data_IF_004974164742
#
_entry.id   IF_004974164742
#
_cell.length_a   1.000
_cell.length_b   1.000
_cell.length_c   1.000
_cell.angle_alpha   90.00
_cell.angle_beta   90.00
_cell.angle_gamma   90.00
#
_symmetry.space_group_name_H-M   'P 1'
#
loop_
_entity.id
_entity.type
_entity.pdbx_description
1 polymer ?
#
# COMPACT_ATOMS: atom_id res chain seq x y z
N UNK A 1 1.19 -0.03 -14.41
CA UNK A 1 0.45 1.09 -14.71
C UNK A 1 -0.55 1.02 -13.71
N UNK A 2 -1.25 1.70 -12.47
CA UNK A 2 -2.16 2.30 -11.99
C UNK A 2 -3.23 3.06 -12.33
N UNK A 3 -4.32 2.15 -12.79
CA UNK A 3 -5.18 2.97 -13.57
C UNK A 3 -6.02 3.02 -12.11
N UNK A 4 -5.99 4.85 -11.87
CA UNK A 4 -7.23 4.92 -10.56
C UNK A 4 -8.61 4.61 -10.60
N UNK A 5 -9.12 4.39 -9.63
CA UNK A 5 -10.60 3.91 -9.77
C UNK A 5 -11.05 5.49 -9.82
N UNK A 6 -12.12 5.67 -10.51
CA UNK A 6 -12.89 6.65 -11.53
C UNK A 6 -13.85 7.37 -9.55
N UNK A 7 -12.86 8.90 -9.82
CA UNK A 7 -13.60 9.80 -8.78
C UNK A 7 -14.41 10.72 -9.18
N UNK A 8 -15.57 10.59 -8.15
CA UNK A 8 -16.54 11.35 -8.40
C UNK A 8 -16.24 12.99 -8.09
N UNK A 9 -17.10 13.78 -8.93
CA UNK A 9 -16.57 15.37 -8.30
C UNK A 9 -14.88 16.24 -8.81
N UNK A 10 -14.69 14.88 -10.08
CA UNK A 10 -13.60 16.06 -10.79
C UNK A 10 -12.21 16.38 -10.33
N UNK A 11 -11.82 14.96 -9.69
CA UNK A 11 -10.19 14.93 -9.29
C UNK A 11 -10.03 13.18 -10.11
N UNK A 12 -9.15 13.10 -11.01
CA UNK A 12 -8.27 12.42 -12.26
C UNK A 12 -7.23 11.50 -12.12
N UNK A 13 -6.88 11.28 -10.42
CA UNK A 13 -5.77 10.27 -10.42
C UNK A 13 -6.14 10.20 -8.79
N UNK A 14 -5.72 8.84 -8.20
CA UNK A 14 -5.47 8.67 -6.59
C UNK A 14 -3.79 8.45 -6.41
N UNK A 15 -3.48 8.48 -5.65
CA UNK A 15 -2.18 7.56 -5.11
C UNK A 15 -2.67 6.38 -4.15
N UNK A 16 -1.90 4.67 -4.44
CA UNK A 16 -2.01 3.90 -3.84
C UNK A 16 -2.42 4.06 -2.11
N UNK A 17 -3.53 3.81 -1.61
CA UNK A 17 -4.01 4.28 -0.13
C UNK A 17 -2.69 3.21 0.77
N UNK A 18 -2.25 1.81 0.16
CA UNK A 18 -1.76 1.08 1.16
C UNK A 18 -0.69 0.42 -0.54
N UNK A 19 0.64 0.34 0.53
CA UNK A 19 1.91 0.01 -0.48
C UNK A 19 2.78 -0.74 -0.01
N UNK A 20 3.19 -1.81 -0.26
CA UNK A 20 4.54 -2.88 0.08
C UNK A 20 5.56 -2.37 -1.20
N UNK A 21 6.72 -2.13 -0.47
CA UNK A 21 7.81 -1.80 -1.43
C UNK A 21 9.18 -1.87 -1.23
N UNK A 22 10.15 -1.91 -2.13
CA UNK A 22 11.55 -1.89 -1.50
C UNK A 22 11.90 -0.55 -1.90
N UNK A 23 12.82 -0.34 -0.90
CA UNK A 23 13.49 0.99 -0.76
C UNK A 23 15.38 0.80 -0.64
N UNK A 24 15.96 1.36 -1.59
CA UNK A 24 17.30 1.32 -1.03
C UNK A 24 17.83 -0.24 -0.46
N UNK A 25 16.96 -1.45 -0.51
CA UNK A 25 17.66 -2.48 0.34
C UNK A 25 16.75 -2.69 0.69
N UNK A 26 15.64 -1.80 1.29
CA UNK A 26 14.86 -2.49 2.89
C UNK A 26 13.05 -2.33 2.17
N UNK A 27 12.73 -3.55 3.07
CA UNK A 27 10.95 -3.50 3.18
C UNK A 27 10.41 -2.40 3.53
N UNK A 28 9.39 -1.43 3.42
CA UNK A 28 8.84 -0.35 3.72
C UNK A 28 7.53 -0.51 3.23
N UNK A 29 6.17 -0.42 3.76
CA UNK A 29 4.63 -0.23 4.23
C UNK A 29 4.29 1.43 3.69
N UNK A 30 3.49 1.67 2.78
CA UNK A 30 3.39 3.25 2.66
C UNK A 30 1.74 3.19 3.26
N UNK A 31 0.90 3.99 4.24
CA UNK A 31 -0.15 3.31 4.24
C UNK A 31 -0.93 5.39 4.09
N UNK A 32 -2.00 5.91 3.11
CA UNK A 32 -2.45 7.09 2.98
C UNK A 32 -3.79 7.28 3.18
N UNK A 33 -4.08 8.33 3.51
CA UNK A 33 -5.74 8.52 4.14
C UNK A 33 -6.24 10.19 3.48
N UNK A 34 -7.42 10.23 3.66
CA UNK A 34 -7.69 11.55 3.52
C UNK A 34 -9.25 11.23 3.66
N UNK A 35 -10.40 12.25 4.59
CA UNK A 35 -11.38 12.57 5.03
C UNK A 35 -11.89 13.44 4.46
N UNK A 36 -11.56 14.00 3.73
CA UNK A 36 -12.79 14.74 2.69
C UNK A 36 -13.11 14.02 1.22
N UNK A 37 -14.11 14.81 1.20
CA UNK A 37 -14.91 13.90 -0.17
C UNK A 37 -13.92 14.69 -1.61
N UNK A 38 -13.26 15.34 -1.23
CA UNK A 38 -13.01 15.93 -2.71
C UNK A 38 -11.10 16.46 -1.80
N UNK A 39 -10.20 15.77 -2.17
CA UNK A 39 -9.06 16.05 -1.85
C UNK A 39 -8.40 16.93 -2.75
N UNK A 40 -8.08 18.00 -2.13
CA UNK A 40 -7.52 19.52 -2.20
C UNK A 40 -6.23 19.42 -2.33
N UNK A 41 -5.53 18.68 -2.71
CA UNK A 41 -3.95 18.44 -2.21
C UNK A 41 -2.99 16.98 -2.32
N UNK A 42 -2.55 17.27 -3.62
CA UNK A 42 -1.84 16.15 -4.16
C UNK A 42 -0.36 15.93 -2.74
N UNK A 43 -0.01 16.98 -1.71
CA UNK A 43 0.82 16.45 -0.94
C UNK A 43 -0.04 16.62 0.32
N UNK A 44 -0.03 15.12 0.58
CA UNK A 44 -0.58 14.50 2.29
C UNK A 44 0.85 15.30 3.17
N UNK A 45 0.60 16.70 3.54
CA UNK A 45 1.55 16.89 4.98
C UNK A 45 0.77 16.44 5.77
N UNK A 46 2.13 16.28 7.01
CA UNK A 46 1.33 16.15 8.14
C UNK A 46 0.68 17.62 8.46
N UNK A 47 0.07 17.56 9.23
CA UNK A 47 -1.04 18.68 10.15
C UNK A 47 -1.71 19.17 9.16
N UNK A 48 -2.35 18.91 7.49
CA UNK A 48 -3.38 18.62 6.79
C UNK A 48 -4.83 18.20 7.46
N UNK A 49 -5.91 19.19 8.05
CA UNK A 49 -7.20 18.66 8.96
C UNK A 49 -7.44 17.33 7.44
N UNK A 50 -7.78 16.35 7.91
CA UNK A 50 -8.54 15.38 7.03
C UNK A 50 -7.77 14.22 6.09
N UNK A 51 -6.38 14.66 6.16
CA UNK A 51 -5.36 13.82 5.48
C UNK A 51 -4.07 13.07 6.31
N UNK A 52 -3.50 12.23 5.94
CA UNK A 52 -2.18 11.62 6.03
C UNK A 52 -1.31 10.99 5.66
N UNK A 53 -0.39 10.56 5.67
CA UNK A 53 0.49 9.43 5.64
C UNK A 53 1.49 8.54 6.15
N UNK A 54 1.33 7.77 6.68
CA UNK A 54 2.61 6.82 7.16
C UNK A 54 3.19 6.18 6.25
N UNK A 55 4.99 6.04 6.90
CA UNK A 55 5.51 4.75 6.69
C UNK A 55 6.29 4.32 7.39
N UNK A 56 5.25 2.45 7.41
CA UNK A 56 6.17 1.60 8.44
C UNK A 56 7.47 1.09 7.84
N UNK A 57 8.65 1.40 8.15
CA UNK A 57 9.98 0.56 7.98
C UNK A 57 10.12 -0.70 8.37
N UNK A 58 10.30 -1.56 7.70
CA UNK A 58 9.96 -2.71 8.41
C UNK A 58 11.73 -3.30 8.50
N UNK A 59 12.36 -2.95 7.35
CA UNK A 59 13.81 -3.65 7.58
C UNK A 59 14.37 -4.19 5.86
N UNK A 60 15.44 -4.58 6.17
CA UNK A 60 16.35 -5.27 4.82
C UNK A 60 14.99 -6.43 4.24
N UNK A 61 15.55 -6.80 3.02
CA UNK A 61 15.04 -7.72 2.73
C UNK A 61 16.44 -8.50 2.25
N UNK A 62 15.56 -9.97 1.99
CA UNK A 62 16.83 -11.08 1.16
C UNK A 62 16.69 -11.26 0.23
N UNK A 63 17.58 -11.36 -1.05
CA UNK A 63 17.20 -11.93 -2.17
C UNK A 63 17.48 -13.46 -2.15
N UNK A 64 16.80 -13.93 -3.03
CA UNK A 64 16.71 -15.70 -3.43
C UNK A 64 15.93 -16.18 -2.27
N UNK A 65 15.28 -16.15 -1.23
CA UNK A 65 14.36 -16.22 -0.39
C UNK A 65 12.90 -15.94 -0.85
N UNK A 66 12.37 -16.64 -0.32
CA UNK A 66 10.78 -16.75 -0.21
C UNK A 66 10.33 -15.83 1.04
N UNK A 67 9.77 -14.69 1.07
CA UNK A 67 9.01 -14.07 1.94
C UNK A 67 7.81 -13.93 2.10
N UNK A 68 7.26 -14.47 3.17
CA UNK A 68 5.59 -14.70 3.33
C UNK A 68 5.04 -12.81 3.64
N UNK A 69 3.73 -12.32 3.30
CA UNK A 69 2.86 -11.48 3.50
C UNK A 69 1.62 -11.63 3.85
N UNK A 70 1.50 -11.59 5.16
CA UNK A 70 0.02 -11.20 5.24
C UNK A 70 -0.49 -10.00 5.72
N UNK A 71 -1.82 -9.17 4.87
CA UNK A 71 -2.37 -7.82 5.36
C UNK A 71 -3.84 -8.40 5.71
N UNK A 72 -4.10 -7.57 6.69
CA UNK A 72 -5.36 -7.72 7.17
C UNK A 72 -5.89 -6.08 7.35
N UNK A 73 -6.83 -6.07 6.52
CA UNK A 73 -7.25 -4.32 6.37
C UNK A 73 -8.47 -4.23 6.61
N UNK A 74 -9.29 -3.34 7.37
CA UNK A 74 -10.36 -3.14 7.59
C UNK A 74 -10.55 -1.29 6.89
N UNK A 75 -11.03 -1.14 6.03
CA UNK A 75 -10.64 0.43 5.04
C UNK A 75 -11.81 1.52 5.91
N UNK A 76 -11.29 2.02 6.33
CA UNK A 76 -11.49 3.28 6.45
C UNK A 76 -11.21 4.88 6.20
N UNK A 77 -11.62 5.77 5.88
CA UNK A 77 -10.86 7.16 5.56
C UNK A 77 -11.31 8.16 7.30
N UNK A 78 -11.26 7.17 8.80
CA UNK A 78 -11.76 7.53 9.59
C UNK A 78 -11.29 6.88 10.70
N UNK A 79 -11.53 6.88 11.71
CA UNK A 79 -10.06 6.58 12.96
C UNK A 79 -10.90 4.67 13.57
N UNK A 80 -12.13 4.48 12.60
CA UNK A 80 -12.47 3.07 12.58
C UNK A 80 -11.60 1.95 11.71
N UNK A 81 -10.78 2.54 11.10
CA UNK A 81 -9.83 1.63 10.04
C UNK A 81 -8.94 1.08 10.90
N UNK A 82 -8.30 -0.25 10.21
CA UNK A 82 -7.06 -1.30 11.08
C UNK A 82 -6.60 -1.50 10.20
N UNK A 83 -5.54 -1.82 10.37
CA UNK A 83 -4.04 -2.37 9.77
C UNK A 83 -3.36 -3.13 10.13
N UNK A 84 -3.03 -4.34 10.12
CA UNK A 84 -1.98 -5.28 10.82
C UNK A 84 -1.32 -5.91 9.44
N UNK A 85 -0.10 -6.29 9.83
CA UNK A 85 0.44 -6.72 8.37
C UNK A 85 1.82 -7.98 9.32
N UNK A 86 1.77 -9.11 8.44
CA UNK A 86 2.61 -9.94 9.41
C UNK A 86 3.89 -9.98 7.92
N UNK A 87 4.89 -10.06 7.96
CA UNK A 87 6.13 -10.64 7.46
C UNK A 87 6.45 -11.85 8.30
N UNK A 88 6.84 -12.78 7.11
CA UNK A 88 6.68 -14.70 7.22
C UNK A 88 6.51 -15.04 9.02
N UNK A 89 5.26 -14.88 9.38
CA UNK A 89 4.49 -14.60 10.35
C UNK A 89 4.42 -13.88 11.54
N UNK A 90 5.22 -12.71 11.66
CA UNK A 90 5.76 -11.86 12.68
C UNK A 90 5.06 -10.41 12.49
N UNK A 91 3.78 -9.97 13.54
CA UNK A 91 3.45 -8.76 13.18
C UNK A 91 4.47 -8.15 12.97
N UNK A 92 4.91 -6.78 12.12
CA UNK A 92 5.51 -6.02 11.85
C UNK A 92 5.09 -4.77 11.53
N UNK A 93 3.46 -4.22 11.74
CA UNK A 93 3.08 -3.24 11.77
C UNK A 93 1.58 -3.55 12.28
N UNK A 94 0.61 -2.93 13.40
CA UNK A 94 -0.57 -2.97 14.02
C UNK A 94 -0.88 -1.16 14.21
N UNK A 95 -1.66 -1.22 13.31
CA UNK A 95 -2.02 0.21 13.71
C UNK A 95 -3.88 0.83 13.09
N UNK A 96 -4.18 1.32 14.36
CA UNK A 96 -5.63 1.82 14.45
C UNK A 96 -5.78 2.94 13.88
N UNK A 97 -6.72 3.20 12.87
CA UNK A 97 -7.01 4.58 12.47
C UNK A 97 -7.55 4.77 10.62
N UNK A 98 -7.38 5.85 10.11
CA UNK A 98 -7.26 5.76 8.83
C UNK A 98 -6.30 5.29 8.09
N UNK A 99 -6.70 4.69 6.63
CA UNK A 99 -5.54 3.91 5.81
C UNK A 99 -6.64 3.83 4.41
N UNK A 100 -7.39 4.68 4.19
CA UNK A 100 -8.07 4.74 2.63
C UNK A 100 -8.75 6.15 2.85
N UNK A 101 -8.93 6.45 1.03
CA UNK A 101 -9.82 7.82 0.72
C UNK A 101 -10.98 7.70 0.87
N UNK A 102 -11.96 9.21 1.06
CA UNK A 102 -13.47 9.21 0.84
C UNK A 102 -14.05 9.16 -0.12
N UNK A 103 -13.56 7.60 -0.94
CA UNK A 103 -13.72 7.74 -2.27
C UNK A 103 -15.03 6.97 -2.75
N UNK A 104 -16.01 7.04 -3.63
CA UNK A 104 -17.00 6.08 -3.93
C UNK A 104 -16.50 4.45 -4.51
N UNK A 105 -15.55 4.60 -4.94
CA UNK A 105 -14.77 3.40 -5.54
C UNK A 105 -13.55 3.10 -4.07
N UNK A 106 -13.98 1.88 -3.77
CA UNK A 106 -12.72 0.75 -2.78
C UNK A 106 -11.38 0.44 -3.38
N UNK A 107 -10.57 1.06 -2.59
CA UNK A 107 -9.18 0.06 -3.18
C UNK A 107 -9.23 -1.45 -3.92
N UNK A 108 -8.46 -1.73 -4.71
CA UNK A 108 -8.29 -2.96 -5.49
C UNK A 108 -7.02 -3.42 -5.22
N UNK A 109 -6.61 -4.79 -5.28
CA UNK A 109 -4.95 -5.42 -5.49
C UNK A 109 -4.86 -5.55 -6.48
N UNK A 110 -3.17 -4.94 -6.21
CA UNK A 110 -2.49 -5.28 -7.45
C UNK A 110 -1.03 -5.91 -6.79
N UNK A 111 -0.61 -6.43 -7.69
CA UNK A 111 0.74 -7.08 -7.24
C UNK A 111 1.95 -6.99 -8.23
N UNK A 112 3.43 -6.88 -8.31
CA UNK A 112 4.44 -7.16 -9.32
C UNK A 112 5.16 -5.58 -9.45
N UNK A 113 6.07 -5.71 -10.53
CA UNK A 113 7.41 -4.76 -10.88
C UNK A 113 6.46 -3.52 -10.96
N UNK A 114 6.53 -2.53 -10.26
CA UNK A 114 6.22 -1.09 -10.47
C UNK A 114 7.42 0.16 -10.57
N UNK A 115 8.12 -0.09 -11.22
CA UNK A 115 9.33 1.38 -11.30
C UNK A 115 9.21 2.23 -12.36
N UNK A 116 7.99 3.33 -12.07
CA UNK A 116 7.88 4.47 -13.04
C UNK A 116 9.68 5.15 -13.54
N UNK A 117 10.60 5.07 -12.36
CA UNK A 117 12.19 5.75 -12.75
C UNK A 117 12.54 5.14 -14.50
N UNK A 118 12.37 3.91 -14.87
CA UNK A 118 12.51 3.22 -15.61
C UNK A 118 12.15 4.25 -17.06
N UNK A 119 10.86 4.82 -16.95
CA UNK A 119 9.99 5.85 -18.08
C UNK A 119 10.42 7.07 -17.80
N UNK A 120 10.16 7.59 -16.60
CA UNK A 120 9.81 8.83 -16.14
C UNK A 120 10.97 9.45 -15.45
N UNK A 121 11.73 8.88 -15.07
CA UNK A 121 13.28 9.37 -14.94
C UNK A 121 14.50 8.65 -14.94
N UNK A 122 14.72 7.86 -16.01
CA UNK A 122 16.06 6.80 -16.09
C UNK A 122 17.23 6.96 -15.28
N UNK A 123 17.62 7.98 -15.61
CA UNK A 123 18.89 8.83 -14.89
C UNK A 123 18.69 8.35 -13.14
N UNK A 124 17.42 8.19 -12.67
CA UNK A 124 17.46 7.91 -10.80
C UNK A 124 17.57 6.26 -10.95
N UNK A 125 17.51 5.20 -11.81
CA UNK A 125 17.57 4.29 -11.69
C UNK A 125 18.90 3.56 -11.72
N UNK A 126 19.72 2.90 -11.07
CA UNK A 126 20.83 2.28 -11.55
C UNK A 126 20.92 0.79 -12.09
N UNK A 127 19.63 0.45 -12.15
CA UNK A 127 18.86 -0.82 -12.70
C UNK A 127 17.96 -0.72 -13.47
N UNK A 128 18.92 -1.82 -14.55
CA UNK A 128 18.25 -2.60 -15.86
C UNK A 128 17.90 -3.79 -15.93
N UNK A 129 17.41 -4.61 -15.10
CA UNK A 129 16.80 -5.42 -14.81
C UNK A 129 16.10 -5.61 -13.50
N UNK A 130 15.05 -6.23 -13.43
CA UNK A 130 14.51 -6.63 -12.51
C UNK A 130 13.60 -8.14 -12.18
N UNK A 131 13.83 -9.00 -11.63
CA UNK A 131 13.13 -10.27 -11.63
C UNK A 131 12.37 -10.41 -9.93
N UNK A 132 11.21 -10.74 -10.17
CA UNK A 132 10.23 -10.93 -9.09
C UNK A 132 9.24 -12.51 -8.86
N UNK A 133 9.79 -13.39 -8.64
CA UNK A 133 9.01 -14.56 -8.31
C UNK A 133 7.59 -14.57 -7.41
N UNK A 134 6.36 -14.59 -7.41
CA UNK A 134 5.20 -14.57 -6.95
C UNK A 134 4.17 -15.82 -6.54
N UNK A 135 3.80 -16.55 -5.87
CA UNK A 135 3.25 -17.51 -5.42
C UNK A 135 2.23 -17.47 -4.18
N UNK A 136 0.95 -17.70 -4.19
CA UNK A 136 0.21 -18.12 -3.07
C UNK A 136 -0.51 -17.28 -2.32
N UNK A 137 -0.72 -16.20 -4.01
CA UNK A 137 -1.81 -15.50 -3.70
C UNK A 137 -3.41 -15.42 -3.53
N UNK A 138 -3.58 -15.59 -2.14
CA UNK A 138 -4.95 -15.81 -1.13
C UNK A 138 -5.79 -14.55 -0.92
N UNK A 139 -7.03 -14.29 -1.02
CA UNK A 139 -7.88 -12.94 -0.70
C UNK A 139 -9.05 -13.62 0.42
N UNK A 140 -8.71 -12.93 1.48
CA UNK A 140 -10.39 -13.41 1.92
C UNK A 140 -11.17 -11.91 2.11
N UNK A 141 -12.56 -12.45 2.62
CA UNK A 141 -13.46 -11.59 2.97
C UNK A 141 -13.75 -10.95 4.03
N UNK A 142 -14.28 -10.23 4.47
CA UNK A 142 -14.25 -9.79 6.14
C UNK A 142 -14.77 -10.73 7.13
N UNK A 143 -14.58 -11.91 6.87
CA UNK A 143 -14.70 -13.33 7.40
C UNK A 143 -13.76 -14.26 7.74
N UNK A 144 -12.86 -13.76 6.89
CA UNK A 144 -11.39 -14.75 6.88
C UNK A 144 -10.79 -14.29 7.38
N UNK A 145 -9.82 -15.53 8.47
CA UNK A 145 -8.64 -15.49 9.26
C UNK A 145 -7.30 -15.45 8.60
N UNK A 146 -6.54 -14.93 9.60
CA UNK A 146 -5.38 -14.85 9.34
C UNK A 146 -4.71 -16.32 8.48
N UNK A 147 -5.14 -17.73 9.22
CA UNK A 147 -4.86 -19.33 8.47
C UNK A 147 -5.53 -19.21 7.48
N UNK A 148 -6.92 -18.62 7.25
CA UNK A 148 -7.50 -18.55 5.37
C UNK A 148 -6.90 -18.26 4.18
N UNK A 149 -5.20 -17.45 5.02
CA UNK A 149 -4.50 -17.01 3.62
C UNK A 149 -3.30 -16.92 3.59
N UNK A 150 -2.61 -17.47 4.91
CA UNK A 150 -1.11 -17.86 5.49
C UNK A 150 -0.48 -18.38 4.28
N UNK A 151 0.53 -18.38 3.95
CA UNK A 151 1.10 -19.26 2.16
C UNK A 151 1.45 -20.36 2.99
#
# INVERSE_FOLDING_TARGET
MVFGAGLCLGETWRTPPLILTTVDGNWSIHRRWDGDKITRSTRHQEGVTGGGTETVEVGPYERGVWTDWVFQVKWAYDDQGQLKVWQNGQLVADRQGPNTFRDFIMPYFKIGIYKPQWTSNPARSHLDERTLYIDAIRIGNGQATYEDVAP
#
